data_IF_473439493749
#
_entry.id   IF_473439493749
#
_cell.length_a   1.000
_cell.length_b   1.000
_cell.length_c   1.000
_cell.angle_alpha   90.00
_cell.angle_beta   90.00
_cell.angle_gamma   90.00
#
_symmetry.space_group_name_H-M   'P 1'
#
loop_
_entity.id
_entity.type
_entity.pdbx_description
1 polymer ?
#
# COMPACT_ATOMS: atom_id res chain seq x y z
N UNK A 1 -32.98 -60.80 86.65
CA UNK A 1 -31.73 -61.39 85.79
C UNK A 1 -31.06 -60.24 84.96
N UNK A 2 -30.45 -59.89 85.22
CA UNK A 2 -28.91 -59.75 85.23
C UNK A 2 -28.75 -59.41 84.11
N UNK A 3 -27.79 -58.22 83.70
CA UNK A 3 -26.28 -58.02 84.47
C UNK A 3 -25.70 -56.75 84.02
N UNK A 4 -25.28 -55.68 84.48
CA UNK A 4 -24.24 -55.28 84.00
C UNK A 4 -23.44 -54.32 82.85
N UNK A 5 -22.61 -53.26 82.66
CA UNK A 5 -22.12 -52.55 83.35
C UNK A 5 -21.15 -51.48 82.68
N UNK A 6 -21.24 -50.33 82.87
CA UNK A 6 -19.67 -49.20 82.63
C UNK A 6 -18.83 -49.68 81.05
N UNK A 7 -18.62 -48.28 80.92
CA UNK A 7 -17.28 -47.88 80.42
C UNK A 7 -17.35 -46.82 79.71
N UNK A 8 -16.71 -45.35 80.66
CA UNK A 8 -16.13 -43.72 80.20
C UNK A 8 -15.24 -43.90 79.55
N UNK A 9 -14.92 -42.87 79.14
CA UNK A 9 -13.44 -42.39 78.28
C UNK A 9 -13.38 -42.07 76.87
N UNK A 10 -12.79 -40.85 76.35
CA UNK A 10 -12.62 -39.93 76.77
C UNK A 10 -12.01 -38.74 75.70
N UNK A 11 -11.81 -37.78 75.82
CA UNK A 11 -11.47 -36.77 74.56
C UNK A 11 -10.03 -37.36 73.55
N UNK A 12 -10.20 -36.71 72.17
CA UNK A 12 -8.83 -35.79 71.63
C UNK A 12 -9.29 -35.07 70.74
N UNK A 13 -8.85 -33.87 71.12
CA UNK A 13 -8.87 -32.81 70.32
C UNK A 13 -7.65 -32.56 69.55
N UNK A 14 -7.38 -32.51 67.88
CA UNK A 14 -5.59 -32.42 67.55
C UNK A 14 -5.96 -31.14 66.52
N UNK A 15 -5.27 -30.55 66.83
CA UNK A 15 -4.81 -29.33 65.80
C UNK A 15 -3.62 -29.90 64.41
N UNK A 16 -4.56 -29.22 63.98
CA UNK A 16 -3.31 -28.90 62.16
C UNK A 16 -4.02 -27.77 61.32
N UNK A 17 -3.21 -26.95 61.95
CA UNK A 17 -1.97 -26.37 61.44
C UNK A 17 -2.04 -26.58 60.53
N UNK A 18 -2.22 -25.56 59.30
CA UNK A 18 -2.71 -25.32 58.10
C UNK A 18 -1.27 -24.01 57.70
N UNK A 19 -0.38 -24.59 57.37
CA UNK A 19 0.72 -23.73 56.58
C UNK A 19 0.25 -22.72 55.79
N UNK A 20 0.51 -21.68 55.71
CA UNK A 20 -0.38 -20.37 54.98
C UNK A 20 1.01 -20.37 54.05
N UNK A 21 0.05 -20.76 53.07
CA UNK A 21 1.22 -20.58 51.59
C UNK A 21 1.16 -18.92 50.93
N UNK A 22 2.51 -18.38 50.37
CA UNK A 22 2.33 -17.16 49.73
C UNK A 22 1.35 -17.38 48.56
N UNK A 23 0.26 -16.17 48.72
CA UNK A 23 -0.80 -16.11 47.49
C UNK A 23 0.39 -15.39 46.47
N UNK A 24 0.12 -15.99 45.11
CA UNK A 24 0.82 -15.23 43.89
C UNK A 24 -0.29 -14.65 43.87
N UNK A 25 0.44 -13.26 43.78
CA UNK A 25 -0.42 -12.08 42.98
C UNK A 25 -0.73 -12.49 41.45
N UNK A 26 -1.61 -13.09 40.89
CA UNK A 26 -2.08 -13.08 39.44
C UNK A 26 -1.99 -11.43 39.24
N UNK A 27 -1.20 -10.79 38.25
CA UNK A 27 -1.49 -9.79 37.49
C UNK A 27 -1.99 -9.93 36.40
N UNK A 28 -3.46 -9.79 36.78
CA UNK A 28 -4.36 -9.14 35.18
C UNK A 28 -4.26 -8.57 34.84
N UNK A 29 -4.05 -8.94 33.38
CA UNK A 29 -3.42 -8.06 32.17
C UNK A 29 -4.48 -6.67 32.14
N UNK A 30 -3.23 -5.96 32.44
CA UNK A 30 -3.88 -4.14 32.27
C UNK A 30 -4.53 -4.42 30.93
N UNK A 31 -6.01 -4.39 30.40
CA UNK A 31 -6.42 -4.05 29.12
C UNK A 31 -5.73 -2.85 29.08
N UNK A 32 -4.65 -2.49 27.83
CA UNK A 32 -4.84 -0.67 27.40
C UNK A 32 -5.87 -1.01 26.62
N UNK A 33 -6.82 0.20 27.24
CA UNK A 33 -7.99 0.61 26.11
C UNK A 33 -7.36 1.35 24.66
N UNK A 34 -7.72 0.89 23.78
CA UNK A 34 -7.07 1.84 22.57
C UNK A 34 -7.36 2.91 22.64
N UNK A 35 -6.05 4.07 22.05
CA UNK A 35 -5.61 5.23 22.54
C UNK A 35 -6.92 5.71 21.19
N UNK A 36 -8.16 6.78 21.41
CA UNK A 36 -8.61 7.16 20.22
C UNK A 36 -7.89 8.16 19.94
N UNK A 37 -8.16 8.56 18.69
CA UNK A 37 -7.51 10.01 18.16
C UNK A 37 -7.93 10.75 17.34
N UNK A 38 -9.05 10.61 16.81
CA UNK A 38 -9.96 11.57 15.91
C UNK A 38 -11.24 10.62 16.28
N UNK A 39 -12.68 11.03 15.73
CA UNK A 39 -13.79 10.41 15.11
C UNK A 39 -13.84 10.81 14.38
N UNK A 40 -14.50 10.33 12.67
CA UNK A 40 -15.09 10.63 11.38
C UNK A 40 -15.70 9.87 11.09
N UNK A 41 -17.25 10.88 10.69
CA UNK A 41 -19.04 10.24 10.80
C UNK A 41 -19.24 9.35 11.73
N UNK A 42 -19.01 9.50 12.94
CA UNK A 42 -18.98 8.82 13.96
C UNK A 42 -18.15 7.21 14.28
N UNK A 43 -17.50 7.23 13.22
CA UNK A 43 -16.12 6.08 13.28
C UNK A 43 -15.03 6.45 14.36
N UNK A 44 -14.76 5.84 15.25
CA UNK A 44 -13.85 6.34 15.85
C UNK A 44 -12.67 5.67 14.86
N UNK A 45 -10.93 6.96 15.26
CA UNK A 45 -9.87 6.01 14.51
C UNK A 45 -8.84 5.68 15.75
N UNK A 46 -8.30 4.57 16.07
CA UNK A 46 -7.70 4.50 16.76
C UNK A 46 -5.75 4.84 16.44
N UNK A 47 -4.89 4.91 17.64
CA UNK A 47 -3.48 5.28 17.62
C UNK A 47 -2.96 4.39 16.32
N UNK A 48 -3.27 3.04 17.26
CA UNK A 48 -2.67 1.35 16.79
C UNK A 48 -2.70 1.62 15.28
N UNK A 49 -4.16 2.38 14.34
CA UNK A 49 -4.32 2.12 13.55
C UNK A 49 -3.66 3.03 12.60
N UNK A 50 -3.19 4.71 13.30
CA UNK A 50 -2.06 5.57 12.72
C UNK A 50 -0.66 4.92 12.49
N UNK A 51 -0.25 3.98 13.54
CA UNK A 51 1.15 3.67 13.78
C UNK A 51 0.97 2.51 12.23
N UNK A 52 0.17 1.49 12.27
CA UNK A 52 -0.16 0.79 11.07
C UNK A 52 0.09 1.88 9.89
N UNK A 53 -0.93 2.29 9.61
CA UNK A 53 -0.66 3.26 8.11
C UNK A 53 0.81 3.64 8.17
N UNK A 54 1.37 3.93 9.43
CA UNK A 54 3.02 4.24 9.16
C UNK A 54 3.97 3.61 8.47
N UNK A 55 3.59 2.63 9.11
CA UNK A 55 4.45 1.47 8.72
C UNK A 55 4.74 0.70 7.47
N UNK A 56 3.70 0.97 6.86
CA UNK A 56 2.88 0.28 5.47
C UNK A 56 3.09 1.41 4.72
N UNK A 57 3.60 2.98 5.03
CA UNK A 57 3.55 3.69 3.89
C UNK A 57 4.94 4.01 3.85
N UNK A 58 5.78 3.92 2.35
CA UNK A 58 6.70 4.22 2.23
C UNK A 58 7.27 5.37 2.33
N UNK A 59 8.23 6.10 2.56
CA UNK A 59 8.07 7.50 2.86
C UNK A 59 8.82 8.13 0.88
N UNK A 60 8.77 9.28 0.47
CA UNK A 60 9.54 9.38 -1.14
C UNK A 60 11.00 9.38 -0.75
N UNK A 61 11.84 9.34 -1.54
CA UNK A 61 13.17 9.30 -1.83
C UNK A 61 13.24 11.05 -1.55
N UNK A 62 14.14 11.34 -0.50
CA UNK A 62 14.20 12.65 -0.23
C UNK A 62 13.40 13.54 0.90
N UNK A 63 12.39 12.65 1.09
CA UNK A 63 11.49 13.41 1.93
C UNK A 63 11.95 13.15 3.60
N UNK A 64 11.91 14.34 4.38
CA UNK A 64 12.25 14.53 5.67
C UNK A 64 11.84 12.93 6.89
N UNK A 65 12.05 12.84 8.00
CA UNK A 65 11.94 11.62 8.77
C UNK A 65 10.91 11.69 9.10
N UNK A 66 9.60 10.58 9.27
CA UNK A 66 8.10 10.49 9.35
C UNK A 66 7.66 11.13 10.65
N UNK A 67 8.61 11.32 11.65
CA UNK A 67 8.77 11.93 13.02
C UNK A 67 7.95 14.11 12.93
N UNK A 68 8.73 14.10 12.03
CA UNK A 68 8.67 16.04 11.49
C UNK A 68 7.82 16.05 10.13
N UNK A 69 7.16 14.93 10.24
CA UNK A 69 6.04 15.07 9.17
C UNK A 69 4.32 14.75 9.60
N UNK A 70 4.44 13.82 10.96
CA UNK A 70 3.40 13.28 11.31
C UNK A 70 2.08 13.71 11.34
N UNK A 71 1.98 15.26 11.39
CA UNK A 71 0.54 15.68 10.68
C UNK A 71 0.41 15.78 9.35
N UNK A 72 1.37 15.83 8.61
CA UNK A 72 0.68 15.82 7.12
C UNK A 72 0.38 14.26 6.73
N UNK A 73 1.45 13.54 7.84
CA UNK A 73 0.97 12.02 7.06
C UNK A 73 -0.54 11.44 8.06
N UNK A 74 -1.00 12.49 8.82
CA UNK A 74 -2.10 12.27 10.11
C UNK A 74 -3.33 12.70 8.93
N UNK A 75 -2.39 14.12 8.34
CA UNK A 75 -4.28 13.94 7.04
C UNK A 75 -4.30 13.23 6.23
N UNK A 76 -3.02 13.06 5.57
CA UNK A 76 -3.68 11.57 4.62
C UNK A 76 -3.95 10.66 4.77
N UNK A 77 -3.82 9.99 6.47
CA UNK A 77 -4.62 8.78 6.92
C UNK A 77 -6.14 9.32 7.18
N UNK A 78 -6.66 10.47 7.39
CA UNK A 78 -7.81 11.25 7.54
C UNK A 78 -8.52 11.00 6.29
N UNK A 79 -7.63 11.46 5.31
CA UNK A 79 -7.97 11.31 4.01
C UNK A 79 -8.66 9.91 3.37
N UNK A 80 -7.71 9.14 3.19
CA UNK A 80 -7.48 8.03 3.43
C UNK A 80 -9.30 7.16 4.00
N UNK A 81 -8.89 7.18 5.08
CA UNK A 81 -10.57 7.16 6.30
C UNK A 81 -11.87 7.41 5.66
N UNK A 82 -11.69 8.56 4.80
CA UNK A 82 -12.83 9.29 4.43
C UNK A 82 -13.04 8.67 2.78
N UNK A 83 -12.39 8.96 2.25
CA UNK A 83 -12.34 8.16 0.34
C UNK A 83 -12.80 6.24 1.17
N UNK A 84 -12.38 5.55 2.01
CA UNK A 84 -12.77 4.16 2.16
C UNK A 84 -14.01 4.30 2.50
N UNK A 85 -14.60 5.12 3.75
CA UNK A 85 -15.82 4.71 4.11
C UNK A 85 -17.03 5.52 3.19
N UNK A 86 -16.67 6.19 2.27
CA UNK A 86 -17.44 6.59 0.89
C UNK A 86 -17.12 5.40 -0.26
N UNK A 87 -16.47 5.20 -0.15
CA UNK A 87 -15.95 4.01 -1.15
C UNK A 87 -16.82 2.59 -0.77
N UNK A 88 -16.75 2.30 1.02
CA UNK A 88 -17.78 1.48 1.16
C UNK A 88 -19.06 1.33 0.91
N UNK A 89 -19.74 2.94 1.40
CA UNK A 89 -21.00 3.39 1.35
C UNK A 89 -21.53 3.53 -0.41
N UNK A 90 -20.61 3.40 -1.12
CA UNK A 90 -21.06 3.08 -2.71
C UNK A 90 -20.85 1.27 -3.38
N UNK A 91 -20.73 0.51 -2.13
CA UNK A 91 -20.25 -0.84 -2.30
C UNK A 91 -19.17 -1.21 -3.71
N UNK A 92 -18.14 0.02 -3.68
CA UNK A 92 -17.51 -0.60 -4.29
C UNK A 92 -16.21 -1.66 -3.58
N UNK A 93 -16.23 -2.51 -4.72
CA UNK A 93 -15.72 -3.72 -4.98
C UNK A 93 -14.11 -3.84 -5.66
N UNK A 94 -13.12 -4.51 -5.18
CA UNK A 94 -11.53 -5.31 -5.98
C UNK A 94 -11.83 -6.51 -6.58
N UNK A 95 -11.38 -6.82 -7.32
CA UNK A 95 -11.30 -8.34 -7.84
C UNK A 95 -9.49 -8.23 -7.36
N UNK A 96 -9.83 -9.78 -6.38
CA UNK A 96 -8.80 -10.28 -6.16
C UNK A 96 -7.13 -10.67 -6.80
N UNK A 97 -7.75 -10.66 -8.22
CA UNK A 97 -6.48 -11.06 -9.03
C UNK A 97 -5.78 -9.83 -9.02
N UNK A 98 -6.29 -8.54 -9.44
CA UNK A 98 -6.13 -6.96 -9.21
C UNK A 98 -5.05 -7.21 -8.20
N UNK A 99 -5.72 -7.69 -7.16
CA UNK A 99 -5.08 -7.25 -5.95
C UNK A 99 -3.44 -7.55 -5.42
N UNK A 100 -3.64 -9.16 -6.67
CA UNK A 100 -2.11 -9.62 -6.39
C UNK A 100 -1.31 -9.22 -7.56
N UNK A 101 -1.67 -8.76 -8.58
CA UNK A 101 -1.38 -8.06 -9.88
C UNK A 101 -0.56 -6.98 -9.04
N UNK A 102 -1.33 -6.32 -8.36
CA UNK A 102 -0.87 -4.63 -7.19
C UNK A 102 0.68 -5.31 -6.48
N UNK A 103 0.37 -6.05 -6.04
CA UNK A 103 1.03 -6.69 -4.82
C UNK A 103 2.35 -7.25 -5.59
N UNK A 104 2.47 -8.14 -6.84
CA UNK A 104 3.32 -8.27 -6.95
C UNK A 104 4.73 -7.14 -7.99
N UNK A 105 3.74 -6.33 -8.11
CA UNK A 105 4.48 -4.53 -8.73
C UNK A 105 5.36 -4.41 -7.36
N UNK A 106 4.35 -4.25 -6.27
CA UNK A 106 5.29 -3.62 -4.89
C UNK A 106 6.42 -4.31 -4.42
N UNK A 107 5.91 -5.41 -4.46
CA UNK A 107 7.20 -6.44 -3.83
C UNK A 107 8.60 -6.91 -4.24
N UNK A 108 9.42 -6.45 -3.89
CA UNK A 108 11.22 -6.66 -4.37
C UNK A 108 11.03 -7.90 -5.05
N UNK A 109 11.86 -8.53 -5.57
CA UNK A 109 12.15 -10.12 -5.28
C UNK A 109 12.81 -10.73 -3.95
N UNK A 110 11.98 -11.64 -4.24
CA UNK A 110 12.60 -12.59 -2.76
C UNK A 110 11.21 -11.79 -1.14
N UNK A 111 10.63 -11.12 -1.16
CA UNK A 111 9.61 -10.58 -0.50
C UNK A 111 8.83 -11.16 -0.07
N UNK A 112 8.22 -11.31 1.31
CA UNK A 112 7.00 -12.20 1.61
C UNK A 112 5.77 -11.53 1.49
N UNK A 113 4.57 -12.05 0.92
CA UNK A 113 3.21 -10.80 1.20
C UNK A 113 2.98 -11.21 2.72
N UNK A 114 2.46 -10.09 3.84
CA UNK A 114 1.58 -10.29 4.93
C UNK A 114 0.28 -9.59 4.51
N UNK A 115 -0.43 -10.32 5.46
CA UNK A 115 -1.53 -9.87 5.45
C UNK A 115 -2.18 -8.60 5.43
N UNK A 116 -1.69 -7.81 6.43
CA UNK A 116 -2.04 -6.93 6.27
C UNK A 116 -1.05 -5.48 4.85
N UNK A 117 -0.08 -6.20 4.37
CA UNK A 117 0.16 -5.41 3.30
C UNK A 117 -0.89 -5.60 2.10
N UNK A 118 -1.71 -6.90 1.97
CA UNK A 118 -2.45 -7.57 1.19
C UNK A 118 -3.78 -6.61 1.17
N UNK A 119 -3.93 -6.05 2.63
CA UNK A 119 -5.68 -5.51 2.89
C UNK A 119 -4.89 -3.97 2.48
N UNK A 120 -3.68 -3.52 2.57
CA UNK A 120 -3.27 -2.07 2.89
C UNK A 120 -3.16 -2.13 0.99
N UNK A 121 -3.01 -2.83 0.16
CA UNK A 121 -3.15 -2.83 -1.18
C UNK A 121 -4.82 -2.92 -1.39
N UNK A 122 -5.49 -3.98 -1.34
CA UNK A 122 -6.75 -3.99 -1.33
C UNK A 122 -7.61 -2.62 -1.13
N UNK A 123 -7.03 -1.92 0.01
CA UNK A 123 -8.16 -0.65 0.72
C UNK A 123 -7.65 0.54 -0.61
N UNK A 124 -6.50 0.40 -1.13
CA UNK A 124 -5.90 1.33 -2.19
C UNK A 124 -6.30 1.44 -3.31
N UNK A 125 -6.38 0.23 -4.05
CA UNK A 125 -7.32 -0.16 -5.42
C UNK A 125 -8.24 0.13 -5.05
N UNK A 126 -9.58 0.40 -4.03
CA UNK A 126 -11.04 0.33 -3.51
C UNK A 126 -11.13 1.76 -3.59
N UNK A 127 -10.08 2.76 -3.30
CA UNK A 127 -10.24 4.20 -3.13
C UNK A 127 -10.07 4.67 -4.69
N UNK A 128 -8.87 3.67 -5.09
CA UNK A 128 -8.91 4.36 -6.80
C UNK A 128 -9.67 4.19 -7.76
N UNK A 129 -10.72 2.99 -7.42
CA UNK A 129 -11.67 2.93 -8.29
C UNK A 129 -12.88 3.26 -7.80
N UNK A 130 -12.73 3.62 -6.52
CA UNK A 130 -14.04 4.88 -6.25
C UNK A 130 -13.78 6.66 -7.02
N UNK A 131 -12.70 7.10 -6.70
CA UNK A 131 -12.32 8.09 -7.27
C UNK A 131 -12.15 8.22 -8.73
N UNK A 132 -11.89 7.54 -9.40
CA UNK A 132 -12.03 6.76 -11.11
C UNK A 132 -13.75 6.76 -11.19
N UNK A 133 -14.69 6.08 -10.67
CA UNK A 133 -15.85 6.22 -11.13
C UNK A 133 -16.82 7.97 -10.53
N UNK A 134 -16.04 8.21 -9.64
CA UNK A 134 -16.93 9.84 -9.43
C UNK A 134 -15.90 10.87 -10.72
N UNK A 135 -15.00 10.59 -10.78
CA UNK A 135 -14.34 11.90 -11.52
C UNK A 135 -15.21 11.86 -13.24
N UNK A 136 -14.91 10.54 -13.68
CA UNK A 136 -15.26 9.97 -14.97
C UNK A 136 -16.28 10.51 -15.48
N UNK A 137 -17.16 11.29 -15.10
CA UNK A 137 -18.08 11.91 -15.42
C UNK A 137 -18.14 13.61 -15.65
N UNK A 138 -16.79 13.66 -14.81
CA UNK A 138 -16.71 15.57 -14.73
C UNK A 138 -15.88 16.12 -15.52
N UNK A 139 -14.85 15.49 -16.09
CA UNK A 139 -13.78 15.92 -16.64
C UNK A 139 -13.96 16.05 -17.78
N UNK A 140 -14.96 16.97 -19.04
CA UNK A 140 -14.49 17.35 -20.42
C UNK A 140 -13.43 17.96 -20.35
N UNK A 141 -12.60 17.12 -21.37
CA UNK A 141 -11.72 18.10 -22.13
C UNK A 141 -12.21 18.46 -23.52
N UNK A 142 -12.60 19.73 -23.93
CA UNK A 142 -12.98 20.36 -25.12
C UNK A 142 -11.99 20.31 -26.32
N UNK A 143 -11.89 19.93 -27.13
CA UNK A 143 -11.39 19.83 -28.12
C UNK A 143 -10.81 21.02 -28.70
N UNK A 144 -10.79 22.23 -28.65
CA UNK A 144 -10.19 23.96 -28.31
C UNK A 144 -9.45 23.83 -27.37
N UNK A 145 -9.20 23.24 -26.30
CA UNK A 145 -8.49 23.10 -25.14
C UNK A 145 -6.96 22.02 -25.46
N UNK A 146 -7.25 20.99 -25.98
CA UNK A 146 -6.71 19.89 -26.76
C UNK A 146 -5.61 20.69 -27.62
N UNK A 147 -6.16 21.51 -28.39
CA UNK A 147 -5.57 21.98 -29.37
C UNK A 147 -4.62 23.78 -28.72
N UNK A 148 -5.04 23.90 -27.59
CA UNK A 148 -4.75 25.31 -27.25
C UNK A 148 -3.47 24.37 -26.08
N UNK A 149 -3.49 23.58 -25.38
CA UNK A 149 -2.30 22.49 -25.07
C UNK A 149 -1.12 22.14 -25.82
N UNK A 150 -1.40 21.26 -27.30
CA UNK A 150 -0.42 21.27 -28.00
C UNK A 150 -0.08 22.38 -28.75
N UNK A 151 -0.34 23.23 -28.84
CA UNK A 151 0.21 24.76 -29.39
C UNK A 151 1.06 24.82 -28.27
N UNK A 152 1.03 25.39 -27.15
CA UNK A 152 1.50 25.57 -25.65
C UNK A 152 2.62 24.33 -25.64
N UNK A 153 2.56 23.77 -25.80
CA UNK A 153 3.41 22.25 -25.57
C UNK A 153 4.27 21.74 -26.70
N UNK A 154 3.96 22.26 -28.07
CA UNK A 154 4.69 21.72 -29.13
C UNK A 154 5.81 21.44 -29.54
N UNK A 155 6.61 21.94 -28.71
CA UNK A 155 8.08 21.69 -28.36
C UNK A 155 8.87 19.93 -27.82
N UNK A 156 7.29 19.86 -27.07
CA UNK A 156 7.56 18.18 -26.36
C UNK A 156 7.20 17.02 -27.05
N UNK A 157 6.81 17.95 -28.30
CA UNK A 157 5.83 16.65 -29.21
C UNK A 157 6.56 16.62 -30.28
N UNK A 158 7.76 17.73 -30.65
CA UNK A 158 8.58 17.05 -31.28
C UNK A 158 9.75 15.85 -31.17
N UNK A 159 9.32 14.71 -31.84
CA UNK A 159 9.96 13.18 -32.13
C UNK A 159 11.58 14.05 -32.56
N UNK A 160 12.71 13.83 -31.97
CA UNK A 160 14.14 14.07 -32.94
C UNK A 160 13.87 13.69 -34.10
N UNK A 161 14.38 13.90 -35.27
CA UNK A 161 14.56 14.25 -36.61
C UNK A 161 14.69 12.60 -36.65
N UNK A 162 13.62 11.85 -36.93
CA UNK A 162 13.63 10.06 -37.13
C UNK A 162 14.62 10.09 -38.98
N UNK A 163 15.72 9.88 -39.24
CA UNK A 163 16.26 9.43 -40.21
C UNK A 163 16.23 8.10 -40.60
N UNK A 164 15.72 8.04 -41.86
CA UNK A 164 15.38 6.93 -42.60
C UNK A 164 16.87 6.59 -43.47
N UNK A 165 18.10 5.82 -42.74
CA UNK A 165 19.18 5.87 -43.45
C UNK A 165 19.35 4.14 -44.42
N UNK A 166 19.90 4.61 -45.49
CA UNK A 166 20.12 3.23 -46.40
C UNK A 166 21.39 3.29 -46.65
N UNK A 167 22.01 1.78 -46.12
CA UNK A 167 23.70 1.22 -45.57
C UNK A 167 23.92 0.62 -47.16
N UNK A 168 25.12 1.17 -47.72
CA UNK A 168 25.55 0.14 -48.38
C UNK A 168 26.85 -0.11 -48.44
N UNK A 169 27.38 -1.38 -47.60
CA UNK A 169 28.49 -2.00 -47.24
C UNK A 169 29.08 -2.74 -47.71
N UNK A 170 30.23 -2.12 -48.42
CA UNK A 170 31.54 -3.08 -49.20
C UNK A 170 33.10 -2.90 -48.75
N UNK A 171 33.72 -3.97 -49.25
CA UNK A 171 34.61 -4.63 -48.73
C UNK A 171 35.96 -3.75 -49.24
N UNK A 172 35.69 -3.20 -50.24
CA UNK A 172 36.76 -1.97 -50.99
C UNK A 172 36.93 -0.79 -50.78
N UNK A 173 37.72 -0.24 -50.07
CA UNK A 173 37.22 1.86 -50.13
C UNK A 173 37.51 2.19 -51.33
N UNK A 174 38.20 1.77 -52.84
CA UNK A 174 38.42 2.40 -53.44
C UNK A 174 36.70 2.63 -54.61
N UNK A 175 36.55 1.43 -54.20
CA UNK A 175 34.90 1.07 -54.57
C UNK A 175 33.52 1.33 -54.32
N UNK A 176 34.22 1.52 -52.86
CA UNK A 176 32.96 2.48 -52.32
C UNK A 176 33.18 4.27 -52.43
N UNK A 177 34.90 4.47 -52.42
CA UNK A 177 34.35 6.23 -53.27
C UNK A 177 33.94 6.55 -54.88
N UNK A 178 34.39 5.50 -55.29
CA UNK A 178 33.38 5.37 -56.52
C UNK A 178 31.80 5.45 -56.70
N UNK A 179 31.10 4.40 -55.67
CA UNK A 179 30.13 4.36 -55.83
C UNK A 179 29.67 6.14 -55.15
N UNK A 180 30.06 6.12 -54.35
CA UNK A 180 30.13 7.81 -53.22
C UNK A 180 29.84 8.98 -54.51
N UNK A 181 30.79 9.22 -54.79
CA UNK A 181 31.02 9.77 -56.21
C UNK A 181 29.70 9.78 -57.41
N UNK A 182 28.68 8.82 -57.62
CA UNK A 182 28.01 8.32 -58.36
C UNK A 182 26.54 8.61 -57.54
N UNK A 183 26.74 8.75 -56.20
CA UNK A 183 25.31 9.12 -55.98
C UNK A 183 25.10 10.21 -55.68
N UNK A 184 24.05 10.38 -56.43
CA UNK A 184 23.36 12.24 -56.42
C UNK A 184 22.23 12.26 -55.58
N UNK A 185 21.83 13.65 -55.01
CA UNK A 185 20.52 13.57 -53.95
C UNK A 185 19.36 13.27 -54.45
N UNK A 186 18.79 11.92 -54.61
CA UNK A 186 17.44 11.41 -54.88
C UNK A 186 17.82 10.18 -55.27
N UNK A 187 18.49 9.48 -55.30
CA UNK A 187 19.47 8.63 -56.47
C UNK A 187 18.84 6.82 -55.69
N UNK A 188 18.65 6.99 -54.26
CA UNK A 188 18.22 6.60 -53.16
C UNK A 188 16.54 6.10 -53.22
N UNK A 189 15.91 6.48 -54.07
CA UNK A 189 14.47 6.27 -54.16
C UNK A 189 14.68 5.12 -55.59
N UNK A 190 15.87 5.26 -56.11
CA UNK A 190 15.61 3.95 -57.11
C UNK A 190 16.01 2.75 -57.19
N UNK A 191 16.93 2.66 -56.26
CA UNK A 191 17.27 0.77 -55.97
C UNK A 191 16.22 0.58 -54.93
N UNK A 192 15.61 -0.53 -55.47
CA UNK A 192 14.61 -1.27 -54.85
C UNK A 192 14.87 -3.27 -55.56
#
# INVERSE_FOLDING_TARGET
MTLKRFILLLALVLVADCAAAPEKEEIQPTQVEPLMIVAINGRPLYQDQFEEFLSLTPNEPGEEPVQSQRSARFREFVMEQLLLQEAERKEVTVDEALVREQLASWLAEGQEVTPDLGERVRTFLKIQKFIKQEIRGQIEIGNQEMQRYYRRHSDEYKVDDEYHVLEILLEDRERAEEIREQLHFGDVRTFK
#
